data_IF_244120229559
#
_entry.id   IF_244120229559
#
_cell.length_a   1.000
_cell.length_b   1.000
_cell.length_c   1.000
_cell.angle_alpha   90.00
_cell.angle_beta   90.00
_cell.angle_gamma   90.00
#
_symmetry.space_group_name_H-M   'P 1'
#
loop_
_entity.id
_entity.type
_entity.pdbx_description
1 polymer ?
#
# COMPACT_ATOMS: atom_id res chain seq x y z
N UNK A 1 18.30 14.24 4.70
CA UNK A 1 18.56 13.28 3.40
C UNK A 1 18.01 13.10 2.02
N UNK A 2 18.92 13.15 0.92
CA UNK A 2 18.54 13.81 -0.36
C UNK A 2 19.22 12.40 -1.25
N UNK A 3 19.59 11.55 -0.85
CA UNK A 3 20.20 10.26 -1.49
C UNK A 3 21.61 10.95 -2.00
N UNK A 4 22.12 11.84 -1.96
CA UNK A 4 23.54 12.41 -2.30
C UNK A 4 24.68 11.23 -1.58
N UNK A 5 25.35 10.80 -2.69
CA UNK A 5 26.82 10.42 -1.92
C UNK A 5 27.71 11.32 -1.20
N UNK A 6 27.39 10.79 0.22
CA UNK A 6 28.11 11.75 0.94
C UNK A 6 29.99 11.44 1.17
N UNK A 7 30.16 10.29 0.97
CA UNK A 7 31.69 9.84 0.93
C UNK A 7 32.08 8.44 0.33
N UNK A 8 32.69 8.51 -0.05
CA UNK A 8 33.69 7.14 -0.73
C UNK A 8 35.05 7.28 -0.61
N UNK A 9 35.35 6.66 0.58
CA UNK A 9 36.66 6.42 1.16
C UNK A 9 37.71 6.08 -0.09
N UNK A 10 38.91 6.69 0.15
CA UNK A 10 40.38 6.26 -1.09
C UNK A 10 39.51 6.74 -2.60
N UNK A 11 38.46 7.12 -3.00
CA UNK A 11 38.13 7.56 -4.60
C UNK A 11 38.80 9.38 -4.50
N UNK A 12 39.09 9.88 -3.55
CA UNK A 12 39.34 11.29 -3.64
C UNK A 12 40.88 11.69 -4.57
N UNK A 13 41.64 9.83 -4.87
CA UNK A 13 42.88 10.11 -5.96
C UNK A 13 42.43 9.27 -7.32
N UNK A 14 41.09 9.11 -7.64
CA UNK A 14 40.72 8.56 -8.62
C UNK A 14 40.18 9.58 -9.56
N UNK A 15 40.88 9.94 -10.42
CA UNK A 15 40.74 11.35 -11.47
C UNK A 15 39.58 11.17 -12.30
N UNK A 16 39.09 9.94 -12.27
CA UNK A 16 37.59 10.24 -13.17
C UNK A 16 36.17 9.67 -12.36
N UNK A 17 36.39 10.17 -11.17
CA UNK A 17 35.48 9.34 -10.09
C UNK A 17 34.57 10.94 -10.05
N UNK A 18 33.42 10.47 -10.34
CA UNK A 18 32.23 11.76 -10.16
C UNK A 18 31.40 11.41 -9.08
N UNK A 19 30.98 12.18 -7.63
CA UNK A 19 30.35 11.54 -7.00
C UNK A 19 28.69 12.35 -7.39
N UNK A 20 28.50 12.56 -8.71
CA UNK A 20 27.52 12.97 -8.61
C UNK A 20 26.34 11.97 -10.13
N UNK A 21 27.17 11.14 -10.43
CA UNK A 21 26.88 9.99 -11.50
C UNK A 21 26.42 8.84 -10.37
N UNK A 22 26.90 8.52 -9.08
CA UNK A 22 26.62 7.71 -7.86
C UNK A 22 26.07 8.00 -6.82
N UNK A 23 24.62 8.72 -7.13
CA UNK A 23 23.52 9.00 -6.09
C UNK A 23 23.06 7.95 -5.56
N UNK A 24 22.48 7.44 -4.62
CA UNK A 24 21.03 6.62 -4.54
C UNK A 24 20.28 6.82 -5.87
N UNK A 25 19.43 5.74 -6.08
CA UNK A 25 18.07 5.99 -6.96
C UNK A 25 16.60 6.43 -6.55
N UNK A 26 16.46 7.22 -6.70
CA UNK A 26 15.39 8.15 -6.07
C UNK A 26 14.08 7.29 -6.17
N UNK A 27 12.94 6.97 -5.85
CA UNK A 27 11.79 6.01 -5.35
C UNK A 27 10.35 7.51 -5.50
N UNK A 28 9.75 7.29 -6.29
CA UNK A 28 8.74 8.38 -5.65
C UNK A 28 7.96 7.87 -4.57
N UNK A 29 7.10 8.94 -4.10
CA UNK A 29 6.94 8.50 -2.12
C UNK A 29 5.78 9.60 -2.39
N UNK A 30 4.57 9.51 -1.64
CA UNK A 30 3.49 10.19 -1.77
C UNK A 30 2.48 9.61 -0.10
N UNK A 31 2.71 10.53 0.79
CA UNK A 31 2.19 10.49 1.85
C UNK A 31 0.49 10.90 1.54
N UNK A 32 -0.36 9.72 1.91
CA UNK A 32 -1.77 9.98 2.04
C UNK A 32 -2.15 10.71 2.96
N UNK A 33 -3.82 11.43 3.18
CA UNK A 33 -4.12 12.24 4.32
C UNK A 33 -4.74 11.12 5.74
N UNK A 34 -4.40 9.65 5.74
CA UNK A 34 -4.02 9.53 6.69
C UNK A 34 -2.81 8.74 7.16
N UNK A 35 -1.81 9.35 6.58
CA UNK A 35 -0.54 9.17 7.10
C UNK A 35 -0.19 8.20 6.54
N UNK A 36 -0.25 7.30 5.60
CA UNK A 36 0.03 5.99 5.22
C UNK A 36 0.98 6.58 4.10
N UNK A 37 2.15 5.98 3.49
CA UNK A 37 3.34 5.82 2.65
C UNK A 37 2.93 4.85 1.55
N UNK A 38 3.01 5.62 0.49
CA UNK A 38 3.07 5.27 -0.97
C UNK A 38 4.21 5.17 -1.58
N UNK A 39 4.63 3.89 -2.64
CA UNK A 39 5.90 4.07 -2.71
C UNK A 39 5.70 3.65 -4.40
N UNK A 40 6.39 4.42 -5.31
CA UNK A 40 6.07 3.85 -7.07
C UNK A 40 7.53 3.86 -7.54
N UNK A 41 7.71 2.91 -8.20
CA UNK A 41 8.68 2.51 -8.50
C UNK A 41 9.22 2.51 -10.20
N UNK A 42 8.40 3.55 -10.52
CA UNK A 42 8.36 3.99 -12.41
C UNK A 42 9.99 5.18 -11.95
N UNK A 43 10.16 4.59 -13.04
CA UNK A 43 11.64 5.57 -13.24
C UNK A 43 11.96 6.28 -13.83
N UNK A 44 10.37 7.12 -14.42
CA UNK A 44 10.88 8.50 -15.22
C UNK A 44 10.77 9.55 -13.75
N UNK A 45 11.19 10.70 -14.26
CA UNK A 45 11.29 11.67 -13.45
C UNK A 45 10.08 12.13 -12.75
N UNK A 46 8.79 11.80 -13.17
CA UNK A 46 7.55 11.69 -12.88
C UNK A 46 6.65 10.44 -13.03
N UNK A 47 6.06 10.20 -12.13
CA UNK A 47 4.93 8.79 -12.84
C UNK A 47 4.18 8.79 -13.97
N UNK A 48 4.30 7.92 -14.45
CA UNK A 48 3.21 7.26 -15.58
C UNK A 48 2.25 7.78 -15.09
N UNK A 49 1.67 7.30 -14.04
CA UNK A 49 -0.12 7.59 -13.78
C UNK A 49 0.50 8.17 -12.18
N UNK A 50 -0.35 9.14 -11.70
CA UNK A 50 0.13 9.50 -10.47
C UNK A 50 -0.38 9.02 -9.46
N UNK A 51 -0.29 9.56 -7.84
CA UNK A 51 -1.27 8.70 -7.30
C UNK A 51 -2.50 9.42 -6.70
N UNK A 52 -3.29 10.20 -7.54
CA UNK A 52 -4.06 11.23 -7.65
C UNK A 52 -5.33 10.29 -8.50
N UNK A 53 -4.40 9.98 -9.42
CA UNK A 53 -5.20 9.26 -10.79
C UNK A 53 -5.76 7.94 -10.12
N UNK A 54 -4.23 7.17 -9.56
CA UNK A 54 -5.01 5.81 -9.05
C UNK A 54 -6.22 5.65 -7.90
N UNK A 55 -6.14 6.32 -6.84
CA UNK A 55 -6.05 6.52 -5.63
C UNK A 55 -6.80 7.23 -5.19
N UNK A 56 -7.46 8.85 -5.95
CA UNK A 56 -8.00 9.81 -5.86
C UNK A 56 -9.29 9.88 -5.17
N UNK A 57 -9.90 10.39 -4.04
CA UNK A 57 -10.93 9.96 -2.75
C UNK A 57 -11.31 8.90 -2.41
N UNK A 58 -9.70 8.06 -2.26
CA UNK A 58 -9.99 6.65 -1.28
C UNK A 58 -9.66 6.94 0.34
N UNK A 59 -9.13 7.95 0.81
CA UNK A 59 -9.15 8.66 2.08
C UNK A 59 -10.16 9.24 2.55
N UNK A 60 -11.07 10.02 1.53
CA UNK A 60 -12.22 10.85 1.94
C UNK A 60 -13.72 9.57 1.96
N UNK A 61 -13.28 8.28 2.12
CA UNK A 61 -14.59 7.55 2.00
C UNK A 61 -15.12 7.64 3.64
N UNK A 62 -16.68 8.03 3.50
CA UNK A 62 -16.79 7.98 4.84
C UNK A 62 -17.03 6.81 5.69
N UNK A 63 -16.61 5.32 5.17
CA UNK A 63 -16.88 4.64 6.07
C UNK A 63 -14.97 4.77 7.23
N UNK A 64 -14.60 5.29 6.61
CA UNK A 64 -12.59 5.90 7.55
C UNK A 64 -12.60 6.91 8.09
N UNK A 65 -14.10 7.42 8.65
CA UNK A 65 -14.25 8.58 9.30
C UNK A 65 -14.46 7.98 10.87
N UNK A 66 -15.04 6.94 10.87
CA UNK A 66 -14.68 6.35 12.33
C UNK A 66 -13.53 6.06 12.86
N UNK A 67 -12.64 6.29 12.15
CA UNK A 67 -10.91 5.95 12.93
C UNK A 67 -10.31 6.99 13.21
N UNK A 68 -9.97 7.43 13.80
CA UNK A 68 -8.50 8.28 14.16
C UNK A 68 -7.23 7.57 13.98
N UNK A 69 -6.97 7.82 13.05
CA UNK A 69 -5.68 7.02 12.23
C UNK A 69 -4.11 8.27 12.78
N UNK A 70 -4.70 9.42 13.21
CA UNK A 70 -4.00 10.21 13.49
C UNK A 70 -2.95 10.04 14.76
N UNK A 71 -4.02 9.40 15.34
CA UNK A 71 -3.79 8.82 17.11
C UNK A 71 -3.23 7.16 17.13
N UNK A 72 -3.20 6.73 15.57
CA UNK A 72 -3.26 5.50 15.64
C UNK A 72 -1.46 5.24 16.26
N UNK A 73 -1.47 3.95 17.19
CA UNK A 73 -0.17 3.20 18.15
C UNK A 73 -0.15 1.93 17.42
N UNK A 74 1.43 1.69 16.06
CA UNK A 74 1.79 0.34 15.76
C UNK A 74 1.37 -0.53 17.39
N UNK A 75 0.65 -1.43 17.13
CA UNK A 75 0.62 -2.82 18.14
C UNK A 75 1.24 -4.18 17.80
N UNK A 76 0.92 -4.47 16.65
CA UNK A 76 1.67 -5.90 15.69
C UNK A 76 1.66 -5.94 14.32
N UNK A 77 2.93 -6.41 13.88
CA UNK A 77 2.77 -7.17 12.65
C UNK A 77 3.18 -8.68 12.45
N UNK A 78 2.44 -9.05 11.67
CA UNK A 78 2.87 -10.88 11.35
C UNK A 78 2.67 -10.57 9.58
N UNK A 79 3.64 -12.11 9.40
CA UNK A 79 3.95 -12.40 7.76
C UNK A 79 4.12 -13.50 7.98
N UNK A 80 3.55 -14.16 6.57
CA UNK A 80 3.18 -15.94 6.19
C UNK A 80 3.91 -16.06 4.66
N UNK A 81 4.85 -16.46 4.13
CA UNK A 81 5.07 -16.99 3.16
C UNK A 81 4.03 -18.60 2.77
N UNK A 82 3.44 -18.18 1.51
CA UNK A 82 2.52 -18.97 1.17
C UNK A 82 2.77 -19.71 -0.57
N UNK A 83 2.65 -20.85 -0.82
CA UNK A 83 2.80 -21.04 -2.73
C UNK A 83 1.03 -20.90 -3.35
N UNK A 84 0.69 -19.85 -3.51
CA UNK A 84 -0.44 -19.07 -4.20
C UNK A 84 0.49 -17.75 -4.95
N UNK A 85 -0.44 -17.16 -5.84
CA UNK A 85 -0.58 -15.93 -6.53
C UNK A 85 -1.45 -15.32 -6.10
N UNK A 86 -0.07 -13.70 -5.98
CA UNK A 86 -0.85 -12.49 -5.14
C UNK A 86 -2.69 -12.43 -5.78
N UNK A 87 -2.95 -12.39 -6.49
CA UNK A 87 -4.04 -12.16 -7.21
C UNK A 87 -5.28 -13.19 -6.72
N UNK A 88 -4.83 -14.61 -6.34
CA UNK A 88 -6.06 -15.52 -5.49
C UNK A 88 -6.24 -14.56 -4.32
N UNK A 89 -4.83 -14.27 -3.24
CA UNK A 89 -5.48 -13.47 -2.11
C UNK A 89 -6.09 -12.89 -2.48
N UNK A 90 -5.85 -11.53 -3.16
CA UNK A 90 -7.25 -10.20 -3.48
C UNK A 90 -8.32 -10.74 -3.91
N UNK A 91 -8.73 -12.02 -4.79
CA UNK A 91 -9.86 -12.80 -4.92
C UNK A 91 -10.81 -13.46 -3.52
N UNK A 92 -10.02 -13.66 -2.93
CA UNK A 92 -10.61 -14.50 -1.47
C UNK A 92 -10.66 -12.94 -0.62
N UNK A 93 -10.02 -12.38 -0.28
CA UNK A 93 -10.51 -11.08 0.28
C UNK A 93 -11.63 -10.08 -0.12
N UNK A 94 -12.01 -10.06 -1.24
CA UNK A 94 -13.21 -9.06 -1.78
C UNK A 94 -14.28 -10.18 -1.92
N UNK A 95 -14.56 -11.36 -1.04
CA UNK A 95 -16.00 -11.80 -1.15
C UNK A 95 -15.50 -12.46 0.50
N UNK A 96 -17.01 -13.10 0.73
CA UNK A 96 -17.20 -13.79 1.99
C UNK A 96 -18.29 -15.17 1.79
N UNK A 97 -18.14 -15.27 0.54
CA UNK A 97 -18.85 -16.89 0.00
C UNK A 97 -17.96 -17.85 1.25
N UNK A 98 -16.36 -17.81 1.17
CA UNK A 98 -15.65 -18.63 2.14
C UNK A 98 -16.17 -18.87 3.32
N UNK A 99 -16.37 -17.63 3.78
CA UNK A 99 -16.19 -17.58 5.73
C UNK A 99 -17.14 -18.32 6.24
N UNK A 100 -18.23 -18.62 6.47
CA UNK A 100 -18.97 -19.53 6.74
C UNK A 100 -18.58 -21.35 7.13
N UNK A 101 -17.41 -21.54 6.34
CA UNK A 101 -16.88 -22.56 6.33
C UNK A 101 -16.00 -22.24 6.71
N UNK A 102 -14.48 -21.37 6.50
CA UNK A 102 -13.90 -21.32 6.58
C UNK A 102 -12.66 -20.63 7.63
N UNK A 103 -13.75 -19.67 8.03
CA UNK A 103 -13.76 -19.36 9.60
C UNK A 103 -14.33 -19.52 10.85
N UNK A 104 -14.26 -20.40 11.53
CA UNK A 104 -15.03 -20.89 12.62
C UNK A 104 -14.91 -19.75 13.64
N UNK A 105 -14.09 -19.04 13.81
CA UNK A 105 -14.52 -18.04 14.69
C UNK A 105 -15.39 -16.56 14.24
N UNK A 106 -15.14 -16.95 12.57
CA UNK A 106 -16.40 -15.67 12.02
C UNK A 106 -17.77 -15.95 12.02
N UNK A 107 -17.39 -17.46 11.49
CA UNK A 107 -19.02 -18.02 10.85
C UNK A 107 -20.42 -17.60 11.76
N UNK A 108 -20.23 -17.59 13.50
CA UNK A 108 -21.20 -16.98 14.02
C UNK A 108 -21.84 -15.58 13.75
N UNK A 109 -20.95 -15.09 12.88
CA UNK A 109 -21.78 -13.50 12.73
C UNK A 109 -22.33 -13.23 10.92
N UNK A 110 -22.26 -14.15 10.45
CA UNK A 110 -22.46 -15.04 8.91
C UNK A 110 -23.77 -15.91 9.25
N UNK A 111 -24.14 -16.22 10.36
CA UNK A 111 -25.68 -16.83 10.44
C UNK A 111 -27.04 -15.77 10.63
N UNK A 112 -27.37 -15.58 9.29
CA UNK A 112 -28.33 -14.87 9.25
C UNK A 112 -28.81 -13.97 8.47
N UNK A 113 -27.46 -12.84 8.12
CA UNK A 113 -27.44 -11.66 7.18
C UNK A 113 -26.12 -12.30 6.02
N UNK A 114 -26.87 -12.62 5.39
CA UNK A 114 -26.01 -12.93 3.96
C UNK A 114 -25.98 -11.91 3.39
N UNK A 115 -25.58 -10.47 3.63
CA UNK A 115 -25.10 -9.54 3.25
C UNK A 115 -24.31 -8.56 3.59
N UNK A 116 -23.18 -8.79 3.63
CA UNK A 116 -22.04 -8.34 4.18
C UNK A 116 -22.06 -6.79 1.93
N UNK A 117 -22.89 -5.89 2.69
CA UNK A 117 -22.86 -4.55 1.19
C UNK A 117 -21.58 -4.50 1.38
N UNK A 118 -20.71 -4.95 0.93
CA UNK A 118 -19.80 -3.64 0.20
C UNK A 118 -19.90 -2.64 -0.45
N UNK A 119 -19.26 -1.84 0.02
CA UNK A 119 -19.86 -0.13 -0.31
C UNK A 119 -19.52 -0.53 -1.69
N UNK A 120 -19.58 -0.63 -2.98
CA UNK A 120 -19.80 -0.03 -4.47
C UNK A 120 -21.01 -0.39 -5.14
N UNK A 121 -22.25 -0.04 -4.12
CA UNK A 121 -23.49 0.43 -4.72
C UNK A 121 -23.44 0.22 -6.47
N UNK A 122 -23.36 -0.47 -7.75
CA UNK A 122 -23.76 -0.24 -8.84
C UNK A 122 -24.65 -0.14 -9.14
N UNK A 123 -24.84 0.82 -9.37
CA UNK A 123 -26.23 1.84 -9.79
C UNK A 123 -26.12 1.71 -11.67
N UNK A 124 -26.36 0.14 -11.83
CA UNK A 124 -26.48 0.17 -13.31
C UNK A 124 -28.10 0.36 -13.50
N UNK A 125 -28.26 1.58 -14.35
CA UNK A 125 -29.22 1.93 -14.91
C UNK A 125 -28.88 1.06 -16.55
#
# INVERSE_FOLDING_TARGET
>A
MNGDLAKAPRFDSVQEFDKDSHKLYKVHTHIDKLGFVWVNLDAAETPTHSWEEQFGGVTEQPRLANYDLNNYKFDHTWSMEGKFNWKTLIENYNECYHCPTAHPGLAPFFKGNMQMVYGCQKHWN
#
